data_IF_588234561994
#
_entry.id   IF_588234561994
#
_cell.length_a   1.000
_cell.length_b   1.000
_cell.length_c   1.000
_cell.angle_alpha   90.00
_cell.angle_beta   90.00
_cell.angle_gamma   90.00
#
_symmetry.space_group_name_H-M   'P 1'
#
loop_
_entity.id
_entity.type
_entity.pdbx_description
1 polymer ?
#
# COMPACT_ATOMS: atom_id res chain seq x y z
N UNK A 1 5.91 -9.82 1.54
CA UNK A 1 5.09 -10.39 0.66
C UNK A 1 3.36 -9.75 1.27
N UNK A 2 3.18 -10.30 2.58
CA UNK A 2 2.46 -9.93 3.63
C UNK A 2 1.29 -8.70 3.14
N UNK A 3 2.43 -7.98 3.78
CA UNK A 3 1.86 -6.61 3.61
C UNK A 3 1.35 -6.06 2.37
N UNK A 4 1.67 -7.05 0.83
CA UNK A 4 1.23 -6.49 -0.17
C UNK A 4 0.38 -6.92 -0.30
N UNK A 5 -0.35 -8.34 0.10
CA UNK A 5 -1.81 -8.95 -0.28
C UNK A 5 -2.45 -8.35 0.90
N UNK A 6 -2.27 -8.00 1.88
CA UNK A 6 -3.06 -7.35 2.66
C UNK A 6 -3.36 -5.99 2.29
N UNK A 7 -2.69 -5.20 1.59
CA UNK A 7 -2.77 -4.32 0.95
C UNK A 7 -3.85 -4.30 -0.02
N UNK A 8 -3.57 -5.23 -1.00
CA UNK A 8 -4.43 -5.17 -1.97
C UNK A 8 -5.98 -5.55 -1.38
N UNK A 9 -5.87 -6.36 -0.57
CA UNK A 9 -6.94 -7.10 0.13
C UNK A 9 -8.00 -5.68 0.62
N UNK A 10 -7.26 -4.92 1.52
CA UNK A 10 -7.82 -3.47 1.79
C UNK A 10 -8.25 -2.52 0.91
N UNK A 11 -7.42 -2.42 -0.01
CA UNK A 11 -8.28 -1.66 -1.33
C UNK A 11 -9.12 -2.33 -1.93
N UNK A 12 -8.99 -3.64 -2.42
CA UNK A 12 -10.48 -3.60 -2.66
C UNK A 12 -11.70 -3.41 -1.88
N UNK A 13 -11.69 -3.82 -0.69
CA UNK A 13 -12.35 -3.50 0.13
C UNK A 13 -13.26 -2.49 0.39
N UNK A 14 -12.16 -1.11 0.43
CA UNK A 14 -12.64 -0.01 0.48
C UNK A 14 -13.38 0.34 -1.07
N UNK A 15 -12.94 -0.43 -1.83
CA UNK A 15 -13.41 0.23 -3.21
C UNK A 15 -12.64 0.75 -4.33
N UNK A 16 -13.03 0.61 -5.24
CA UNK A 16 -12.08 1.26 -6.78
C UNK A 16 -11.32 2.57 -6.67
N UNK A 17 -11.85 3.27 -5.89
CA UNK A 17 -10.83 4.75 -5.86
C UNK A 17 -9.44 4.85 -5.27
N UNK A 18 -9.61 3.49 -4.55
CA UNK A 18 -8.16 2.94 -3.29
C UNK A 18 -7.37 2.57 -3.91
N UNK A 19 -6.01 3.56 -3.97
CA UNK A 19 -5.05 3.22 -4.70
C UNK A 19 -3.81 2.63 -3.67
N UNK A 20 -2.71 2.46 -3.81
CA UNK A 20 -1.92 1.66 -3.45
C UNK A 20 -0.30 2.10 -3.22
N UNK A 21 0.30 3.09 -1.91
CA UNK A 21 1.21 3.56 -2.30
C UNK A 21 2.11 2.88 -1.34
N UNK A 22 3.52 2.48 -2.11
CA UNK A 22 4.50 1.93 -1.57
C UNK A 22 4.89 2.59 -0.13
N UNK A 23 5.68 1.97 0.69
CA UNK A 23 5.38 0.37 0.50
C UNK A 23 3.84 -0.15 1.88
N UNK A 24 3.21 0.23 2.07
CA UNK A 24 2.08 0.03 3.03
C UNK A 24 1.20 0.83 3.49
N UNK A 25 1.22 1.99 2.32
CA UNK A 25 -0.39 3.30 2.66
C UNK A 25 -1.42 2.77 1.35
N UNK A 26 -2.35 3.33 2.12
CA UNK A 26 -3.79 3.58 1.29
C UNK A 26 -4.21 4.81 1.22
N UNK A 27 -4.37 4.68 -0.45
CA UNK A 27 -4.62 6.65 -0.54
C UNK A 27 -5.87 6.67 -1.63
N UNK A 28 -6.80 7.53 -1.38
CA UNK A 28 -7.86 7.93 -1.77
C UNK A 28 -7.98 9.37 -1.76
N UNK A 29 -8.57 9.92 -3.01
CA UNK A 29 -8.43 11.25 -3.87
C UNK A 29 -6.71 12.04 -3.33
N UNK A 30 -5.73 11.25 -3.52
CA UNK A 30 -4.04 11.51 -3.57
C UNK A 30 -4.38 11.92 -2.04
N UNK A 31 -4.47 11.64 -0.98
CA UNK A 31 -4.70 11.46 0.34
C UNK A 31 -4.53 10.53 1.12
N UNK A 32 -3.83 10.22 2.47
CA UNK A 32 -3.57 9.36 3.19
C UNK A 32 -5.23 8.44 3.86
N UNK A 33 -5.33 7.58 3.13
CA UNK A 33 -6.81 7.07 3.81
C UNK A 33 -6.05 5.75 5.38
N UNK A 34 -5.32 5.42 5.12
CA UNK A 34 -4.69 4.29 5.89
C UNK A 34 -3.28 3.67 5.79
N UNK A 35 -3.20 2.81 6.48
CA UNK A 35 -2.30 2.04 6.22
C UNK A 35 -1.93 0.40 6.89
N UNK A 36 -1.31 -0.12 6.34
CA UNK A 36 -0.71 -2.08 7.12
C UNK A 36 0.08 -1.60 7.75
N UNK A 37 0.14 -2.52 8.51
CA UNK A 37 1.31 -2.85 9.26
C UNK A 37 1.17 -4.75 9.50
N UNK A 38 2.56 -5.29 9.40
CA UNK A 38 2.62 -7.23 9.23
C UNK A 38 3.47 -7.05 10.04
N UNK A 39 3.79 -8.58 11.32
CA UNK A 39 4.33 -8.92 11.84
C UNK A 39 4.82 -10.13 11.82
N UNK A 40 6.43 -10.66 11.53
CA UNK A 40 6.41 -12.16 11.42
C UNK A 40 6.01 -12.48 12.80
N UNK A 41 5.90 -13.62 13.30
CA UNK A 41 5.89 -14.58 14.77
C UNK A 41 5.87 -15.54 14.76
N UNK A 42 6.93 -16.39 14.36
CA UNK A 42 6.59 -17.99 14.23
C UNK A 42 6.32 -18.51 12.68
N UNK A 43 5.40 -18.80 13.04
CA UNK A 43 4.53 -19.17 11.50
C UNK A 43 3.50 -18.74 11.06
N UNK A 44 3.11 -17.54 12.36
CA UNK A 44 2.10 -16.96 12.21
C UNK A 44 2.37 -15.36 11.62
N UNK A 45 1.38 -14.89 10.49
CA UNK A 45 1.99 -13.06 10.63
C UNK A 45 0.47 -12.47 10.80
N UNK A 46 1.12 -11.50 12.31
CA UNK A 46 0.08 -10.53 12.39
C UNK A 46 -0.16 -9.29 11.82
N UNK A 47 -1.49 -8.92 11.35
CA UNK A 47 -1.29 -7.83 9.92
C UNK A 47 -2.81 -6.86 10.56
N UNK A 48 -2.06 -5.33 10.84
CA UNK A 48 -2.55 -4.44 11.13
C UNK A 48 -3.00 -3.88 10.26
N UNK A 49 -4.22 -3.36 10.13
CA UNK A 49 -4.54 -2.56 8.88
C UNK A 49 -5.73 -1.26 9.82
N UNK A 50 -5.04 -0.31 9.63
CA UNK A 50 -5.94 1.31 10.07
C UNK A 50 -6.23 1.92 8.85
N UNK A 51 -7.71 2.27 8.70
CA UNK A 51 -8.50 3.03 8.22
C UNK A 51 -9.26 4.20 8.78
N UNK A 52 -9.16 4.91 8.19
CA UNK A 52 -9.86 6.47 8.55
C UNK A 52 -11.46 6.24 8.33
N UNK A 53 -12.63 5.57 8.89
CA UNK A 53 -13.76 5.34 8.85
C UNK A 53 -14.87 7.16 8.88
N UNK A 54 -14.73 6.95 10.30
CA UNK A 54 -15.28 8.38 10.46
C UNK A 54 -14.84 9.64 10.76
N UNK A 55 -13.39 9.51 11.19
CA UNK A 55 -12.61 10.54 11.56
C UNK A 55 -11.39 10.50 10.56
N UNK A 56 -10.81 11.63 10.34
CA UNK A 56 -9.03 11.58 9.57
C UNK A 56 -8.50 12.94 10.22
N UNK A 57 -7.40 12.60 10.13
CA UNK A 57 -6.35 13.86 10.30
C UNK A 57 -6.79 15.06 9.55
N UNK A 58 -6.42 15.97 9.49
CA UNK A 58 -6.79 16.93 8.51
C UNK A 58 -4.99 16.71 7.38
N UNK A 59 -6.13 17.11 6.20
CA UNK A 59 -5.51 16.41 4.95
C UNK A 59 -5.33 15.03 4.46
N UNK A 60 -5.85 14.24 5.38
CA UNK A 60 -6.19 12.55 5.67
C UNK A 60 -7.31 12.65 4.68
N UNK A 61 -7.75 11.43 4.21
CA UNK A 61 -8.59 10.77 3.48
C UNK A 61 -9.33 10.06 4.60
N UNK A 62 -10.75 9.72 4.51
CA UNK A 62 -11.82 9.15 4.93
C UNK A 62 -13.03 8.89 4.40
N UNK A 63 -13.03 7.37 4.72
CA UNK A 63 -13.49 6.56 3.98
C UNK A 63 -15.40 6.84 4.40
N UNK A 64 -16.03 7.21 4.93
CA UNK A 64 -17.08 7.45 5.33
C UNK A 64 -18.27 6.20 5.82
N UNK A 65 -17.59 5.22 5.62
CA UNK A 65 -18.56 3.73 5.82
C UNK A 65 -18.44 2.81 7.43
N UNK A 66 -19.09 2.21 7.39
CA UNK A 66 -19.54 1.43 8.43
C UNK A 66 -18.58 0.23 8.51
N UNK A 67 -18.14 0.55 9.73
CA UNK A 67 -17.24 -0.56 10.20
C UNK A 67 -17.06 -2.23 10.06
N UNK A 68 -18.46 -2.66 10.62
CA UNK A 68 -18.91 -4.00 9.75
C UNK A 68 -18.80 -4.18 8.57
N UNK A 69 -19.73 -3.41 7.90
CA UNK A 69 -19.80 -3.80 6.17
C UNK A 69 -18.32 -3.38 5.65
N UNK A 70 -17.28 -2.76 6.27
CA UNK A 70 -16.16 -2.75 5.45
C UNK A 70 -15.53 -4.18 5.99
N UNK A 71 -15.72 -4.56 6.99
CA UNK A 71 -15.07 -5.79 7.51
C UNK A 71 -15.58 -7.18 7.56
N UNK A 72 -16.89 -7.05 6.79
CA UNK A 72 -17.30 -7.80 6.21
C UNK A 72 -16.67 -8.70 4.59
N UNK A 73 -16.55 -7.11 3.77
CA UNK A 73 -15.79 -7.38 2.62
C UNK A 73 -14.61 -7.56 2.71
N UNK A 74 -13.74 -7.63 4.00
CA UNK A 74 -12.21 -7.26 4.21
C UNK A 74 -11.69 -9.05 4.31
N UNK A 75 -12.64 -9.52 5.07
CA UNK A 75 -12.31 -10.55 5.95
C UNK A 75 -12.27 -11.91 4.48
N UNK A 76 -13.23 -11.78 3.86
CA UNK A 76 -12.88 -13.10 2.95
C UNK A 76 -11.60 -12.56 1.11
N UNK A 77 -11.75 -11.16 1.41
CA UNK A 77 -10.54 -10.65 0.78
C UNK A 77 -9.33 -10.79 1.17
N UNK A 78 -8.93 -10.94 2.31
CA UNK A 78 -7.99 -11.17 3.10
C UNK A 78 -7.69 -12.79 2.98
N UNK A 79 -8.70 -13.40 3.68
CA UNK A 79 -8.73 -15.50 2.70
C UNK A 79 -8.25 -15.41 1.35
N UNK A 80 -9.06 -14.49 0.44
CA UNK A 80 -8.18 -15.51 -0.26
C UNK A 80 -6.90 -14.90 -1.15
N UNK A 81 -6.47 -13.32 -0.90
CA UNK A 81 -5.18 -13.14 -1.40
C UNK A 81 -4.22 -13.41 -0.65
N UNK A 82 -4.19 -13.83 1.06
CA UNK A 82 -3.51 -14.72 1.58
C UNK A 82 -3.07 -15.94 1.04
N UNK A 83 -3.58 -16.69 0.13
CA UNK A 83 -3.19 -17.80 -0.59
C UNK A 83 -3.22 -17.86 -1.94
N UNK A 84 -2.93 -17.02 -2.33
CA UNK A 84 -2.31 -16.20 -3.84
C UNK A 84 -1.28 -16.33 -4.00
N UNK A 85 -0.64 -16.38 -5.20
CA UNK A 85 0.86 -16.73 -5.22
C UNK A 85 1.36 -15.07 -5.19
N UNK A 86 2.68 -15.06 -5.08
CA UNK A 86 3.67 -13.59 -4.77
C UNK A 86 3.52 -13.05 -6.48
N UNK A 87 3.62 -13.65 -7.58
CA UNK A 87 3.10 -13.45 -9.04
C UNK A 87 1.86 -12.20 -8.97
N UNK A 88 1.07 -13.00 -8.71
CA UNK A 88 -0.46 -12.71 -8.60
C UNK A 88 -0.86 -11.33 -7.90
N UNK A 89 -0.29 -11.28 -6.58
CA UNK A 89 -0.21 -10.33 -5.32
C UNK A 89 0.43 -9.41 -6.11
N UNK A 90 1.60 -9.17 -5.93
CA UNK A 90 2.53 -8.27 -7.12
C UNK A 90 1.86 -7.54 -8.19
N UNK A 91 1.33 -8.67 -9.47
CA UNK A 91 0.64 -8.18 -10.25
C UNK A 91 -0.83 -7.15 -10.13
N UNK A 92 -1.57 -7.41 -8.99
CA UNK A 92 -2.40 -7.04 -8.82
C UNK A 92 -2.20 -5.32 -7.64
N UNK A 93 -1.27 -5.62 -7.21
CA UNK A 93 -0.50 -4.41 -6.81
C UNK A 93 -0.13 -3.42 -7.64
N UNK A 94 0.35 -3.70 -8.80
CA UNK A 94 1.13 -2.58 -9.37
C UNK A 94 -0.31 -2.38 -9.65
N UNK A 95 -1.48 -2.85 -10.39
CA UNK A 95 -2.59 -2.26 -11.43
C UNK A 95 -3.40 -1.00 -10.27
N UNK A 96 -2.64 -1.41 -9.02
CA UNK A 96 -3.90 -0.47 -7.94
C UNK A 96 -2.91 0.95 -7.69
N UNK A 97 -1.31 0.48 -8.01
CA UNK A 97 -0.40 1.30 -7.50
C UNK A 97 -0.70 3.05 -7.77
N UNK A 98 -0.75 3.56 -6.63
CA UNK A 98 -0.19 5.28 -6.86
C UNK A 98 1.29 5.71 -6.82
N UNK A 99 2.16 4.89 -6.40
CA UNK A 99 3.78 5.15 -6.69
C UNK A 99 4.18 5.34 -7.75
N UNK A 100 3.68 3.62 -8.57
CA UNK A 100 4.39 3.18 -9.94
C UNK A 100 4.15 4.61 -11.00
N UNK A 101 4.91 4.80 -11.67
CA UNK A 101 4.86 5.73 -13.13
C UNK A 101 5.14 7.33 -12.53
N UNK A 102 5.31 7.22 -10.27
CA UNK A 102 5.69 8.63 -10.70
C UNK A 102 6.96 9.02 -9.93
N UNK A 103 7.24 10.43 -10.46
CA UNK A 103 8.69 11.04 -9.87
C UNK A 103 8.49 11.30 -8.16
N UNK A 104 9.52 10.45 -7.66
CA UNK A 104 9.52 10.20 -6.00
C UNK A 104 10.76 10.63 -5.50
N UNK A 105 10.68 10.76 -4.22
CA UNK A 105 11.50 10.95 -3.52
C UNK A 105 11.84 9.92 -2.34
N UNK A 106 12.14 9.24 -2.26
CA UNK A 106 12.51 8.22 -1.01
C UNK A 106 13.35 8.55 -0.06
N UNK A 107 13.15 8.92 1.20
CA UNK A 107 13.82 8.57 2.06
C UNK A 107 14.52 7.09 2.67
N UNK A 108 16.18 6.85 2.67
CA UNK A 108 16.67 5.30 3.36
C UNK A 108 17.41 5.80 3.93
N UNK A 109 17.42 5.10 5.49
CA UNK A 109 18.78 5.71 6.08
C UNK A 109 19.73 7.38 6.23
N UNK A 110 18.90 8.31 5.98
CA UNK A 110 19.69 9.67 6.32
C UNK A 110 19.65 9.80 4.69
N UNK A 111 19.38 8.43 3.67
CA UNK A 111 19.85 8.96 2.37
C UNK A 111 18.51 9.36 1.79
N UNK A 112 18.63 10.33 0.49
CA UNK A 112 17.27 10.40 -0.19
C UNK A 112 17.53 9.84 -2.08
N UNK A 113 16.97 9.39 -2.35
CA UNK A 113 16.68 8.94 -3.83
C UNK A 113 15.78 9.59 -4.54
N UNK A 114 15.81 9.66 -5.63
CA UNK A 114 14.99 10.27 -6.29
C UNK A 114 15.09 10.11 -7.55
N UNK A 115 13.84 9.93 -8.10
CA UNK A 115 13.99 9.54 -9.96
C UNK A 115 12.66 9.03 -10.02
N UNK A 116 12.34 7.92 -11.34
CA UNK A 116 10.85 7.87 -11.61
C UNK A 116 10.61 6.48 -10.66
N UNK A 117 9.68 5.88 -10.00
CA UNK A 117 9.06 4.44 -9.82
C UNK A 117 8.94 3.96 -11.34
N UNK A 118 9.70 3.13 -11.15
CA UNK A 118 9.40 2.07 -12.56
C UNK A 118 8.83 0.90 -12.00
N UNK A 119 8.58 0.46 -11.19
CA UNK A 119 8.23 -0.97 -10.85
C UNK A 119 8.41 -1.72 -9.34
N UNK A 120 7.82 -2.80 -8.97
CA UNK A 120 8.17 -3.14 -8.11
C UNK A 120 8.30 -4.71 -8.31
N UNK A 121 9.65 -5.11 -7.66
CA UNK A 121 9.85 -6.53 -7.95
C UNK A 121 9.47 -7.38 -6.63
N UNK A 122 9.40 -8.72 -7.43
CA UNK A 122 8.87 -9.76 -6.94
C UNK A 122 8.87 -10.17 -5.35
N UNK A 123 10.05 -9.65 -4.85
CA UNK A 123 9.83 -9.27 -3.16
C UNK A 123 9.44 -8.01 -2.60
N UNK A 124 8.83 -7.59 -3.23
CA UNK A 124 8.26 -6.17 -2.93
C UNK A 124 9.20 -4.96 -2.92
N UNK A 125 10.29 -5.21 -3.54
CA UNK A 125 11.40 -4.08 -3.55
C UNK A 125 10.77 -3.21 -4.61
N UNK A 126 11.18 -1.42 -4.55
CA UNK A 126 10.20 -0.59 -5.56
C UNK A 126 12.25 -0.55 -5.66
N UNK A 127 12.06 -0.42 -7.43
CA UNK A 127 12.63 0.40 -8.33
C UNK A 127 12.48 1.40 -8.73
N UNK A 128 13.48 2.60 -7.91
CA UNK A 128 13.50 4.28 -8.67
C UNK A 128 15.03 4.30 -9.01
N UNK A 129 14.60 4.99 -10.74
CA UNK A 129 15.91 5.78 -11.03
C UNK A 129 16.63 4.47 -11.40
N UNK A 130 16.70 2.64 -11.52
CA UNK A 130 16.97 1.85 -11.72
C UNK A 130 18.28 1.14 -10.33
N UNK A 131 17.57 2.11 -9.45
CA UNK A 131 18.38 1.18 -7.88
C UNK A 131 16.96 0.76 -7.10
N UNK A 132 17.53 0.00 -6.32
CA UNK A 132 16.47 -0.65 -5.83
C UNK A 132 16.40 -0.09 -4.50
N UNK A 133 15.05 -0.05 -3.99
CA UNK A 133 14.82 0.39 -2.42
C UNK A 133 14.17 -0.74 -2.19
N UNK A 134 14.61 -1.00 -0.46
CA UNK A 134 13.85 -2.47 0.60
C UNK A 134 12.72 -1.90 1.39
N UNK A 135 13.13 -0.49 1.69
CA UNK A 135 12.26 0.16 2.72
C UNK A 135 12.54 1.46 2.87
N UNK A 136 11.87 2.39 3.30
CA UNK A 136 11.75 3.99 2.93
C UNK A 136 10.34 4.58 3.38
N UNK A 137 10.36 5.67 3.29
CA UNK A 137 8.96 6.68 3.11
C UNK A 137 8.89 7.37 1.90
N UNK A 138 7.62 7.42 1.28
CA UNK A 138 7.71 7.67 -0.78
C UNK A 138 6.95 8.91 -0.36
N UNK A 139 7.67 10.52 -1.36
CA UNK A 139 6.82 11.34 -1.96
C UNK A 139 7.48 11.48 -3.10
N UNK A 140 5.70 12.10 -3.73
CA UNK A 140 5.82 13.11 -4.76
C UNK A 140 6.49 14.01 -4.70
N UNK A 141 7.57 13.96 -5.85
CA UNK A 141 7.92 15.18 -6.73
C UNK A 141 7.08 16.15 -7.19
N UNK A 142 6.50 17.25 -6.80
CA UNK A 142 5.98 17.92 -7.44
C UNK A 142 6.46 18.83 -8.72
N UNK A 143 6.59 18.98 -9.62
CA UNK A 143 6.81 19.91 -10.77
C UNK A 143 6.63 21.15 -10.31
N UNK A 144 8.09 22.00 -10.43
CA UNK A 144 7.54 23.44 -9.74
C UNK A 144 7.20 24.15 -10.39
#
# INVERSE_FOLDING_TARGET
>A
MIVFAAGVAAAEACGGGVRLKWPNDLILDDRKLGGILAEIRGERALVGIGINLSWAPEGAAMLGEDREALLNRLLPLMASWAKASSEAVIQRWRERSWTLGQVVRVEVGGQVIEGLAEDVAEDGALLVGGRRVIAGDVARVRPA
#
